data_IF_863396527609
#
_entry.id   IF_863396527609
#
_cell.length_a   1.000
_cell.length_b   1.000
_cell.length_c   1.000
_cell.angle_alpha   90.00
_cell.angle_beta   90.00
_cell.angle_gamma   90.00
#
_symmetry.space_group_name_H-M   'P 1'
#
loop_
_entity.id
_entity.type
_entity.pdbx_description
1 polymer ?
#
# COMPACT_ATOMS: atom_id res chain seq x y z
N UNK A 1 8.76 -14.83 -10.79
CA UNK A 1 10.06 -15.50 -10.94
C UNK A 1 10.13 -15.76 -12.28
N UNK A 2 10.79 -15.49 -13.40
CA UNK A 2 10.77 -16.23 -15.00
C UNK A 2 11.02 -17.02 -15.09
N UNK A 3 10.74 -18.07 -15.45
CA UNK A 3 10.47 -19.45 -15.54
C UNK A 3 11.90 -20.25 -16.15
N UNK A 4 12.19 -21.00 -15.96
CA UNK A 4 14.02 -21.85 -15.41
C UNK A 4 14.04 -22.01 -16.92
N UNK A 5 12.93 -21.98 -17.30
CA UNK A 5 12.60 -22.55 -18.98
C UNK A 5 13.09 -21.54 -19.84
N UNK A 6 12.67 -20.40 -19.53
CA UNK A 6 12.76 -19.37 -20.13
C UNK A 6 14.09 -18.59 -20.11
N UNK A 7 14.73 -19.20 -19.29
CA UNK A 7 16.06 -18.36 -18.75
C UNK A 7 17.11 -18.33 -19.80
N UNK A 8 17.50 -18.72 -20.54
CA UNK A 8 18.15 -19.23 -21.78
C UNK A 8 17.43 -18.87 -23.42
N UNK A 9 16.44 -18.18 -23.33
CA UNK A 9 15.66 -17.45 -24.25
C UNK A 9 15.34 -15.74 -23.79
N UNK A 10 15.66 -15.26 -22.76
CA UNK A 10 15.33 -14.23 -21.98
C UNK A 10 15.79 -13.27 -22.68
N UNK A 11 16.90 -13.43 -23.09
CA UNK A 11 17.58 -11.98 -24.11
C UNK A 11 17.32 -12.27 -25.44
N UNK A 12 16.23 -13.11 -25.63
CA UNK A 12 15.56 -13.37 -26.80
C UNK A 12 14.36 -13.32 -27.72
N UNK A 13 13.81 -12.79 -26.19
CA UNK A 13 12.63 -12.04 -26.07
C UNK A 13 12.64 -10.80 -26.29
N UNK A 14 11.65 -10.14 -27.86
CA UNK A 14 11.71 -8.63 -28.11
C UNK A 14 10.90 -8.43 -26.64
N UNK A 15 11.44 -7.45 -25.92
CA UNK A 15 10.75 -6.62 -24.81
C UNK A 15 9.56 -5.71 -25.69
N UNK A 16 8.23 -5.83 -25.10
CA UNK A 16 7.74 -4.55 -26.12
C UNK A 16 7.79 -3.22 -25.27
N UNK A 17 7.93 -2.34 -26.33
CA UNK A 17 8.01 -1.21 -26.10
C UNK A 17 7.30 -0.29 -25.85
N UNK A 18 6.67 0.93 -24.60
CA UNK A 18 5.67 1.47 -24.56
C UNK A 18 6.23 3.05 -24.56
N UNK A 19 5.15 3.76 -24.77
CA UNK A 19 5.42 5.49 -24.84
C UNK A 19 4.47 5.95 -23.77
N UNK A 20 5.01 7.27 -23.47
CA UNK A 20 3.90 7.80 -22.44
C UNK A 20 3.30 9.18 -23.36
N UNK A 21 2.01 9.10 -23.46
CA UNK A 21 1.64 9.93 -24.21
C UNK A 21 1.15 11.43 -23.41
N UNK A 22 0.97 11.75 -22.50
CA UNK A 22 0.42 12.25 -21.66
C UNK A 22 1.66 13.07 -20.49
N UNK A 23 2.80 13.50 -21.23
CA UNK A 23 4.08 13.46 -20.47
C UNK A 23 3.87 15.20 -20.07
N UNK A 24 3.45 15.94 -20.52
CA UNK A 24 2.90 17.20 -20.03
C UNK A 24 2.28 17.14 -18.55
N UNK A 25 1.05 16.49 -18.81
CA UNK A 25 0.32 16.80 -17.83
C UNK A 25 1.46 15.77 -16.45
N UNK A 26 1.69 14.69 -16.64
CA UNK A 26 2.63 13.74 -15.82
C UNK A 26 3.17 14.49 -14.93
N UNK A 27 4.72 15.40 -15.87
CA UNK A 27 5.51 16.54 -15.33
C UNK A 27 4.75 17.24 -14.56
N UNK A 28 3.45 17.70 -14.83
CA UNK A 28 2.93 18.92 -13.54
C UNK A 28 2.42 17.98 -12.63
N UNK A 29 1.88 16.71 -12.66
CA UNK A 29 1.52 15.74 -11.77
C UNK A 29 2.99 15.92 -10.71
N UNK A 30 4.28 15.43 -10.88
CA UNK A 30 5.22 15.48 -10.38
C UNK A 30 5.99 16.57 -9.44
N UNK A 31 5.76 17.95 -10.46
CA UNK A 31 6.12 19.26 -9.29
C UNK A 31 5.01 19.52 -8.41
N UNK A 32 3.74 19.40 -8.39
CA UNK A 32 2.33 19.46 -7.79
C UNK A 32 3.02 18.19 -6.01
N UNK A 33 3.82 17.14 -6.22
CA UNK A 33 3.92 16.30 -5.51
C UNK A 33 4.93 16.75 -4.52
N UNK A 34 5.63 18.12 -5.37
CA UNK A 34 6.42 19.34 -4.05
C UNK A 34 5.78 20.09 -3.72
N UNK A 35 4.47 20.57 -4.26
CA UNK A 35 3.94 21.63 -3.70
C UNK A 35 3.36 21.52 -2.08
N UNK A 36 3.89 22.28 -1.30
CA UNK A 36 3.33 22.05 0.27
C UNK A 36 1.68 22.03 0.34
N UNK A 37 0.68 23.40 -0.31
CA UNK A 37 -0.42 23.42 -0.70
C UNK A 37 -0.67 22.21 -0.70
N UNK A 38 -0.60 21.27 -1.16
CA UNK A 38 -1.24 19.81 -1.92
C UNK A 38 -1.25 18.79 -0.45
N UNK A 39 -0.48 19.15 0.20
CA UNK A 39 -0.20 18.55 1.34
C UNK A 39 -0.63 19.52 2.46
N UNK A 40 -0.38 20.54 3.02
CA UNK A 40 -1.32 21.23 3.86
C UNK A 40 -2.30 21.76 3.46
N UNK A 41 -3.68 21.60 2.67
CA UNK A 41 -4.85 22.07 2.73
C UNK A 41 -5.28 23.07 3.30
N UNK A 42 -6.49 23.93 3.31
CA UNK A 42 -7.36 24.25 3.58
C UNK A 42 -8.30 23.59 4.59
N UNK A 43 -8.66 22.60 4.11
CA UNK A 43 -9.42 21.71 4.94
C UNK A 43 -8.68 20.87 6.23
N UNK A 44 -7.48 20.60 6.05
CA UNK A 44 -6.67 20.12 6.79
C UNK A 44 -6.66 21.48 8.29
N UNK A 45 -6.29 22.63 7.85
CA UNK A 45 -6.40 23.98 8.86
C UNK A 45 -7.58 24.05 9.41
N UNK A 46 -9.55 23.82 8.52
CA UNK A 46 -10.19 23.71 9.16
C UNK A 46 -10.27 22.35 10.57
N UNK A 47 -10.07 21.87 10.08
CA UNK A 47 -9.84 20.10 11.34
C UNK A 47 -8.99 20.27 12.16
N UNK A 48 -7.99 21.48 11.98
CA UNK A 48 -6.98 21.41 13.22
C UNK A 48 -7.49 21.01 14.53
N UNK A 49 -8.24 21.19 14.60
CA UNK A 49 -8.79 21.46 16.48
C UNK A 49 -9.98 20.66 16.95
N UNK A 50 -10.05 19.96 17.68
CA UNK A 50 -10.63 18.71 18.07
C UNK A 50 -11.89 19.20 18.78
N UNK A 51 -13.32 18.92 17.90
CA UNK A 51 -14.47 19.39 18.64
C UNK A 51 -14.70 18.99 20.10
N UNK A 52 -15.05 19.54 21.07
CA UNK A 52 -15.45 19.75 22.53
C UNK A 52 -16.40 18.89 23.04
N UNK A 53 -15.72 17.61 23.44
CA UNK A 53 -16.01 16.09 24.03
C UNK A 53 -16.43 16.06 25.04
N UNK A 54 -16.93 17.17 25.77
CA UNK A 54 -17.59 17.28 26.89
C UNK A 54 -16.80 16.28 28.47
N UNK A 55 -16.13 15.76 27.81
CA UNK A 55 -15.59 14.53 28.62
C UNK A 55 -14.49 15.31 30.03
N UNK A 56 -14.66 14.75 31.05
CA UNK A 56 -14.02 15.17 32.04
C UNK A 56 -12.24 14.70 32.00
N UNK A 57 -11.45 15.79 31.75
CA UNK A 57 -9.92 15.40 31.34
C UNK A 57 -9.39 17.06 30.64
N UNK A 58 -8.01 16.66 30.45
CA UNK A 58 -7.38 17.93 29.87
C UNK A 58 -7.78 18.08 28.75
N UNK A 59 -8.70 18.93 28.08
CA UNK A 59 -9.10 19.19 26.08
C UNK A 59 -8.08 18.94 25.31
N UNK A 60 -7.99 17.75 24.35
CA UNK A 60 -6.56 17.72 23.58
C UNK A 60 -6.75 18.76 22.74
N UNK A 61 -5.40 19.26 22.52
CA UNK A 61 -5.06 20.61 21.58
C UNK A 61 -5.23 20.86 20.49
N UNK A 62 -5.52 19.36 19.52
CA UNK A 62 -4.75 18.81 18.19
C UNK A 62 -5.59 17.74 17.79
N UNK A 63 -6.57 18.14 16.76
CA UNK A 63 -7.42 16.96 16.45
C UNK A 63 -6.85 16.04 15.64
N UNK A 64 -6.96 14.63 15.24
CA UNK A 64 -6.22 13.64 14.93
C UNK A 64 -5.87 13.93 13.44
N UNK A 65 -6.89 14.87 13.22
CA UNK A 65 -6.35 14.95 11.43
C UNK A 65 -4.84 15.81 11.64
N UNK A 66 -5.06 16.94 12.43
CA UNK A 66 -3.55 17.81 13.04
C UNK A 66 -2.31 16.68 13.13
N UNK A 67 -2.58 15.66 13.35
CA UNK A 67 -1.54 14.88 14.02
C UNK A 67 -1.15 13.71 12.55
N UNK A 68 -2.19 13.45 11.65
CA UNK A 68 -2.04 12.65 10.59
C UNK A 68 -1.48 13.70 9.35
N UNK A 69 -1.82 15.13 9.50
CA UNK A 69 -1.26 15.90 8.26
C UNK A 69 0.56 16.26 8.70
N UNK A 70 0.16 16.46 10.14
CA UNK A 70 2.22 16.06 10.20
C UNK A 70 2.74 14.70 10.00
N UNK A 71 2.33 13.93 10.08
CA UNK A 71 3.01 12.53 9.79
C UNK A 71 2.86 12.40 7.89
N UNK A 72 1.65 13.24 7.49
CA UNK A 72 1.93 13.24 5.97
C UNK A 72 3.32 13.82 5.61
N UNK A 73 2.96 14.97 6.12
CA UNK A 73 4.42 16.05 5.80
C UNK A 73 5.77 15.98 6.18
N UNK A 74 5.88 14.80 7.53
CA UNK A 74 6.93 14.14 7.61
C UNK A 74 7.21 13.23 6.47
N UNK A 75 6.55 12.09 6.58
CA UNK A 75 6.68 10.92 5.00
C UNK A 75 6.96 11.33 3.64
N UNK A 76 6.57 12.63 3.04
CA UNK A 76 6.54 12.84 1.68
C UNK A 76 7.63 13.80 1.86
N UNK A 77 8.03 14.76 2.71
CA UNK A 77 9.17 15.37 2.80
C UNK A 77 10.55 14.96 3.29
N UNK A 78 9.74 13.21 3.75
CA UNK A 78 11.47 12.81 4.54
C UNK A 78 11.80 13.53 5.75
N UNK A 79 10.76 14.29 6.42
CA UNK A 79 11.74 14.79 7.49
C UNK A 79 11.42 13.98 9.07
N UNK A 80 12.54 14.11 9.88
CA UNK A 80 12.59 14.13 11.55
C UNK A 80 11.57 14.36 11.90
N UNK A 81 11.05 14.24 12.92
CA UNK A 81 9.61 14.64 13.80
C UNK A 81 10.03 15.73 14.06
N UNK A 82 11.54 16.45 14.76
CA UNK A 82 11.50 17.55 15.12
C UNK A 82 11.99 18.75 13.86
N UNK A 83 12.01 18.08 12.90
CA UNK A 83 12.22 19.04 11.58
C UNK A 83 10.53 19.60 11.27
N UNK A 84 10.11 18.61 11.36
CA UNK A 84 8.71 18.62 10.94
C UNK A 84 7.88 19.30 11.67
N UNK A 85 8.25 19.74 12.54
CA UNK A 85 7.31 20.20 13.86
C UNK A 85 7.93 22.27 13.19
N UNK A 86 9.01 21.93 13.20
CA UNK A 86 10.03 23.46 12.46
C UNK A 86 9.03 23.65 11.54
N UNK A 87 9.06 22.83 10.16
CA UNK A 87 9.00 22.86 9.07
C UNK A 87 7.41 23.41 8.94
N UNK A 88 6.46 23.11 9.69
CA UNK A 88 4.70 23.10 9.82
C UNK A 88 4.60 24.93 10.49
N UNK A 89 5.65 24.79 11.69
CA UNK A 89 5.96 26.37 12.17
C UNK A 89 5.93 27.36 11.31
N UNK A 90 7.00 27.08 10.06
CA UNK A 90 7.18 28.28 9.25
C UNK A 90 6.04 28.46 8.45
N UNK A 91 5.85 27.21 8.02
CA UNK A 91 4.98 27.01 6.82
C UNK A 91 3.40 28.10 7.52
N UNK A 92 2.79 27.51 8.39
CA UNK A 92 1.46 28.26 9.41
C UNK A 92 1.77 29.47 9.13
N UNK A 93 3.35 30.07 9.51
CA UNK A 93 3.62 31.34 9.69
C UNK A 93 3.53 32.06 8.22
N UNK A 94 3.85 31.57 7.25
CA UNK A 94 4.11 31.73 5.80
C UNK A 94 2.47 32.20 5.56
N UNK A 95 1.75 31.09 6.06
CA UNK A 95 0.43 31.32 5.35
C UNK A 95 -0.62 32.13 6.11
N UNK A 96 -0.21 32.63 7.08
CA UNK A 96 -0.73 33.31 8.53
C UNK A 96 -1.82 32.88 8.64
N UNK A 97 -1.93 31.16 8.97
CA UNK A 97 -2.36 30.29 9.43
C UNK A 97 -2.67 30.65 10.95
N UNK A 98 -3.56 31.26 11.69
CA UNK A 98 -3.57 30.58 13.45
C UNK A 98 -4.03 29.82 13.84
N UNK A 99 -2.97 28.92 13.43
CA UNK A 99 -2.89 27.36 14.58
C UNK A 99 -1.49 27.11 15.10
N UNK A 100 -1.76 26.62 16.24
CA UNK A 100 -0.86 25.93 17.08
C UNK A 100 -0.32 24.66 16.33
N UNK A 101 0.88 24.53 16.28
CA UNK A 101 1.60 23.26 15.61
C UNK A 101 2.00 22.20 17.09
N UNK A 102 1.61 21.04 16.61
CA UNK A 102 1.86 19.71 17.19
C UNK A 102 3.72 19.28 17.86
N UNK A 103 3.88 19.68 18.66
CA UNK A 103 5.30 19.52 19.31
C UNK A 103 5.48 17.98 19.01
N UNK A 104 6.64 17.95 18.55
CA UNK A 104 7.19 16.50 17.79
C UNK A 104 6.66 15.39 18.85
N UNK A 105 6.70 15.44 20.14
CA UNK A 105 6.60 14.52 21.26
C UNK A 105 5.06 14.02 21.16
N UNK A 106 4.28 14.70 21.02
CA UNK A 106 2.93 14.54 20.58
C UNK A 106 2.43 14.12 19.71
N UNK A 107 3.39 14.19 18.53
CA UNK A 107 3.13 13.55 17.29
C UNK A 107 3.52 12.25 17.28
N UNK A 108 4.57 12.27 18.07
CA UNK A 108 4.93 10.46 18.00
C UNK A 108 4.38 9.66 19.07
N UNK A 109 3.70 10.27 20.30
CA UNK A 109 2.99 9.61 21.32
C UNK A 109 1.70 9.26 20.73
N UNK A 110 1.25 9.93 19.79
CA UNK A 110 -0.86 10.07 19.60
C UNK A 110 -0.17 9.22 18.55
N UNK A 111 0.96 9.18 17.46
CA UNK A 111 1.09 8.22 16.20
C UNK A 111 0.35 6.42 16.06
N UNK A 112 0.72 6.16 16.93
CA UNK A 112 1.00 4.65 17.49
C UNK A 112 -1.01 4.44 17.95
N UNK A 113 -1.41 5.15 18.24
CA UNK A 113 -3.09 5.75 18.51
C UNK A 113 -4.55 6.35 17.82
N UNK A 114 -3.75 6.80 16.71
CA UNK A 114 -4.07 7.67 16.09
C UNK A 114 -5.32 6.16 15.04
N UNK A 115 -6.74 6.46 14.44
CA UNK A 115 -7.69 5.88 13.41
C UNK A 115 -6.85 6.38 12.27
N UNK A 116 -7.84 4.98 11.73
CA UNK A 116 -7.43 4.91 10.06
C UNK A 116 -7.79 5.94 9.56
N UNK A 117 -8.00 7.14 9.44
CA UNK A 117 -8.20 8.49 8.14
C UNK A 117 -7.52 8.78 6.79
N UNK A 118 -9.18 8.85 6.38
CA UNK A 118 -9.06 9.32 5.39
C UNK A 118 -8.89 10.43 4.90
N UNK A 119 -7.40 10.59 4.11
CA UNK A 119 -6.82 12.08 3.91
C UNK A 119 -7.18 12.04 2.94
N UNK A 120 -8.03 11.54 1.50
CA UNK A 120 -7.88 12.01 0.31
C UNK A 120 -9.35 11.61 0.33
N UNK A 121 -9.67 12.61 -0.79
CA UNK A 121 -10.97 12.73 -1.94
C UNK A 121 -11.26 10.93 -1.86
N UNK A 122 -12.53 10.54 -1.62
CA UNK A 122 -12.89 9.23 -2.41
C UNK A 122 -12.78 9.18 -3.99
N UNK A 123 -11.99 8.55 -4.55
CA UNK A 123 -11.94 8.32 -5.99
C UNK A 123 -12.90 7.16 -6.34
N UNK A 124 -13.30 6.95 -7.79
CA UNK A 124 -14.04 6.29 -8.33
C UNK A 124 -13.50 4.88 -7.82
N UNK A 125 -14.45 3.60 -7.23
CA UNK A 125 -13.87 2.64 -7.10
C UNK A 125 -13.24 1.58 -8.29
N UNK A 126 -12.32 1.24 -8.65
CA UNK A 126 -12.00 0.07 -9.27
C UNK A 126 -13.18 -1.63 -9.24
N UNK A 127 -13.09 -2.01 -9.99
CA UNK A 127 -13.61 -2.83 -9.74
C UNK A 127 -12.64 -4.46 -9.51
N UNK A 128 -11.62 -3.96 -9.21
CA UNK A 128 -10.49 -5.47 -9.08
C UNK A 128 -9.79 -5.25 -7.89
N UNK A 129 -9.55 -5.95 -6.74
CA UNK A 129 -8.86 -5.87 -5.76
C UNK A 129 -7.54 -7.15 -5.87
N UNK A 130 -6.02 -6.49 -5.93
CA UNK A 130 -4.82 -7.06 -6.27
C UNK A 130 -3.95 -7.17 -5.43
N UNK A 131 -4.01 -8.14 -4.91
CA UNK A 131 -3.58 -8.63 -3.22
C UNK A 131 -2.08 -8.97 -3.73
N UNK A 132 -1.10 -8.50 -2.83
CA UNK A 132 0.58 -9.13 -2.79
C UNK A 132 0.76 -8.13 -1.56
N UNK A 133 1.76 -9.23 -1.02
CA UNK A 133 3.02 -8.53 0.18
C UNK A 133 4.47 -8.64 -0.16
N UNK A 134 5.08 -7.66 0.62
CA UNK A 134 6.15 -7.26 0.34
C UNK A 134 7.18 -7.03 2.42
N UNK A 135 8.56 -7.27 1.70
CA UNK A 135 9.24 -7.27 3.04
C UNK A 135 9.74 -5.68 3.38
N UNK A 136 9.41 -5.33 4.59
CA UNK A 136 10.01 -4.09 5.28
C UNK A 136 11.15 -3.97 6.48
N UNK A 137 11.95 -3.41 6.10
CA UNK A 137 12.99 -3.16 6.93
C UNK A 137 12.96 -2.30 8.58
N UNK A 138 13.06 -2.80 9.72
CA UNK A 138 12.76 -1.87 10.49
C UNK A 138 14.30 -1.14 10.99
N UNK A 139 14.12 0.57 11.02
CA UNK A 139 15.34 0.48 11.64
C UNK A 139 16.26 0.54 12.53
N UNK A 140 16.71 0.16 13.05
CA UNK A 140 17.70 -0.67 14.48
C UNK A 140 19.19 -0.48 14.46
N UNK A 141 19.78 -0.66 15.11
CA UNK A 141 21.30 -0.19 15.47
C UNK A 141 22.05 -1.82 15.16
N UNK A 142 20.73 -2.60 14.64
CA UNK A 142 21.51 -3.67 14.48
C UNK A 142 22.35 -4.79 13.40
N UNK A 143 22.60 -4.30 12.82
CA UNK A 143 23.71 -4.53 11.47
C UNK A 143 24.69 -4.18 11.62
N UNK A 144 24.96 -2.97 11.59
CA UNK A 144 26.63 -2.57 12.75
C UNK A 144 27.10 -2.77 14.02
N UNK A 145 26.65 -3.07 15.14
CA UNK A 145 26.60 -3.83 16.11
C UNK A 145 26.82 -5.20 16.02
N UNK A 146 25.66 -5.82 14.76
CA UNK A 146 25.68 -7.51 14.78
C UNK A 146 27.80 -7.27 13.66
N UNK A 147 27.76 -6.55 12.79
CA UNK A 147 29.59 -6.88 12.30
C UNK A 147 30.19 -6.68 13.37
N UNK A 148 30.44 -6.20 14.28
CA UNK A 148 31.61 -5.70 15.12
C UNK A 148 31.20 -6.35 16.46
N UNK A 149 30.08 -7.33 16.26
CA UNK A 149 29.91 -8.45 17.70
C UNK A 149 29.84 -10.04 17.38
N UNK A 150 29.80 -10.07 16.28
CA UNK A 150 29.63 -11.13 15.57
C UNK A 150 28.66 -11.84 16.25
N UNK A 151 27.56 -11.49 16.20
CA UNK A 151 26.42 -11.88 16.98
C UNK A 151 25.40 -12.09 15.23
N UNK A 152 24.87 -13.32 15.42
CA UNK A 152 23.57 -13.98 14.43
C UNK A 152 22.69 -12.17 14.50
N UNK A 153 22.47 -11.99 12.94
CA UNK A 153 21.39 -10.73 12.68
C UNK A 153 20.07 -11.08 13.12
N UNK A 154 19.60 -11.16 14.15
CA UNK A 154 17.88 -11.03 13.90
C UNK A 154 17.83 -9.55 13.44
N UNK A 155 17.85 -9.66 12.10
CA UNK A 155 16.88 -8.62 11.01
C UNK A 155 15.33 -9.01 11.55
N UNK A 156 15.25 -7.71 11.90
CA UNK A 156 13.71 -7.53 12.11
C UNK A 156 12.61 -7.22 10.81
N UNK A 157 12.29 -7.50 10.55
CA UNK A 157 11.67 -7.51 9.22
C UNK A 157 9.91 -7.43 9.32
N UNK A 158 9.69 -6.49 8.85
CA UNK A 158 7.97 -6.65 8.54
C UNK A 158 7.35 -6.70 7.71
N UNK A 159 6.20 -7.96 7.18
CA UNK A 159 5.48 -7.89 6.03
C UNK A 159 4.86 -6.78 6.15
N UNK A 160 5.11 -6.03 4.81
CA UNK A 160 3.16 -5.13 4.55
C UNK A 160 2.86 -5.82 3.67
N UNK A 161 1.70 -6.02 3.86
CA UNK A 161 0.41 -6.77 2.86
C UNK A 161 -0.53 -5.77 2.42
N UNK A 162 -0.51 -5.53 0.89
CA UNK A 162 -1.85 -4.05 0.34
C UNK A 162 -2.69 -4.81 -0.66
N UNK A 163 -3.64 -4.05 -1.01
CA UNK A 163 -4.86 -4.27 -1.52
C UNK A 163 -4.49 -3.07 -2.70
N UNK A 164 -4.30 -3.00 -3.75
CA UNK A 164 -4.45 -2.36 -4.58
C UNK A 164 -5.53 -2.76 -5.80
N UNK A 165 -6.12 -1.53 -6.47
CA UNK A 165 -6.56 -1.44 -7.97
C UNK A 165 -6.23 -0.99 -9.30
N UNK A 166 -6.85 -1.42 -10.38
CA UNK A 166 -6.73 -0.96 -11.67
C UNK A 166 -6.34 0.13 -11.83
N UNK A 167 -6.80 1.21 -11.22
CA UNK A 167 -6.36 2.63 -11.33
C UNK A 167 -5.22 2.93 -10.22
N UNK A 168 -3.93 2.22 -9.76
CA UNK A 168 -3.12 2.15 -9.01
C UNK A 168 -3.46 2.84 -7.73
N UNK A 169 -4.73 2.91 -7.14
CA UNK A 169 -5.26 3.46 -5.98
C UNK A 169 -4.85 2.10 -5.09
N UNK A 170 -4.34 2.48 -3.87
CA UNK A 170 -4.26 1.43 -2.82
C UNK A 170 -4.93 1.75 -1.94
N UNK A 171 -6.39 0.49 -2.16
CA UNK A 171 -7.59 0.45 -1.58
C UNK A 171 -7.70 -0.29 -0.19
N UNK A 172 -6.37 -0.91 0.14
CA UNK A 172 -6.13 -1.60 1.78
C UNK A 172 -4.54 -1.50 1.78
N UNK A 173 -4.19 -1.97 3.25
CA UNK A 173 -2.84 -1.78 3.62
C UNK A 173 -2.90 -2.43 4.94
N UNK A 174 -1.93 -3.91 5.09
CA UNK A 174 -1.61 -4.02 6.74
C UNK A 174 -0.44 -4.07 7.01
N UNK A 175 0.28 -4.04 8.01
CA UNK A 175 1.69 -4.36 8.33
C UNK A 175 1.68 -4.98 9.87
N UNK A 176 2.06 -6.02 9.41
CA UNK A 176 2.40 -7.53 10.24
C UNK A 176 3.85 -8.03 10.78
N UNK A 177 3.87 -8.99 11.48
CA UNK A 177 5.08 -9.19 11.97
C UNK A 177 5.30 -10.32 11.02
N UNK A 178 7.09 -10.91 11.05
CA UNK A 178 7.16 -11.89 9.88
C UNK A 178 6.95 -13.42 9.98
N UNK A 179 6.25 -13.96 11.30
CA UNK A 179 5.60 -15.30 11.83
C UNK A 179 4.24 -15.29 10.78
N UNK A 180 3.53 -14.27 10.78
CA UNK A 180 1.67 -13.75 9.98
C UNK A 180 2.15 -14.14 8.48
N UNK A 181 1.74 -15.67 8.23
CA UNK A 181 1.36 -15.74 6.87
C UNK A 181 0.82 -15.07 6.09
N UNK A 182 1.02 -14.78 4.54
CA UNK A 182 0.40 -13.44 4.01
C UNK A 182 -1.27 -14.29 3.39
N UNK A 183 -1.98 -15.45 3.50
CA UNK A 183 -3.36 -15.52 3.61
C UNK A 183 -3.85 -15.45 4.60
N UNK A 184 -2.88 -15.39 5.73
CA UNK A 184 -3.98 -14.74 6.93
C UNK A 184 -3.95 -13.38 7.32
N UNK A 185 -3.61 -12.67 6.40
CA UNK A 185 -3.37 -11.20 6.68
C UNK A 185 -4.95 -11.05 5.21
N UNK A 186 -5.41 -11.29 4.47
CA UNK A 186 -6.69 -10.98 4.14
C UNK A 186 -7.70 -10.68 4.31
N UNK A 187 -8.44 -11.24 5.65
CA UNK A 187 -9.26 -10.62 6.27
C UNK A 187 -9.15 -9.31 6.65
N UNK A 188 -8.63 -9.36 7.32
CA UNK A 188 -7.83 -7.63 8.17
C UNK A 188 -7.37 -6.63 6.26
N UNK A 189 -7.13 -7.32 4.99
CA UNK A 189 -7.26 -6.34 4.20
C UNK A 189 -8.92 -5.91 3.36
N UNK A 190 -9.47 -7.28 3.64
CA UNK A 190 -10.96 -7.11 2.59
C UNK A 190 -11.60 -6.48 3.81
N UNK A 191 -11.40 -6.35 4.90
CA UNK A 191 -12.66 -5.24 5.97
C UNK A 191 -12.51 -3.78 6.05
N UNK A 192 -11.28 -3.30 5.46
CA UNK A 192 -10.66 -2.30 4.93
C UNK A 192 -11.59 -1.55 3.73
N UNK A 193 -12.39 -2.51 2.85
CA UNK A 193 -12.50 -2.24 1.48
C UNK A 193 -13.93 -2.33 1.75
N UNK A 194 -14.35 -1.41 1.51
CA UNK A 194 -16.28 -0.73 1.66
C UNK A 194 -16.81 -0.73 0.40
N UNK A 195 -16.36 -0.83 -0.87
CA UNK A 195 -17.04 -0.71 -2.28
C UNK A 195 -16.86 -2.01 -2.54
N UNK A 196 -18.34 -2.73 -3.68
CA UNK A 196 -17.96 -3.57 -4.47
C UNK A 196 -16.99 -4.01 -4.86
N UNK A 197 -16.86 -5.43 -5.83
CA UNK A 197 -15.68 -5.64 -6.79
C UNK A 197 -16.05 -6.81 -7.20
N UNK A 198 -15.50 -7.00 -8.49
CA UNK A 198 -15.51 -7.94 -9.28
C UNK A 198 -14.77 -9.12 -9.57
N UNK A 199 -13.58 -8.54 -9.36
CA UNK A 199 -12.69 -9.92 -9.28
C UNK A 199 -11.64 -9.36 -8.13
N UNK A 200 -11.31 -10.51 -7.56
CA UNK A 200 -9.54 -10.62 -6.67
C UNK A 200 -8.49 -11.63 -7.41
N UNK A 201 -7.24 -10.47 -7.40
CA UNK A 201 -6.08 -11.30 -8.60
C UNK A 201 -4.92 -11.91 -7.18
N UNK A 202 -4.41 -12.61 -6.80
CA UNK A 202 -3.28 -12.59 -5.72
C UNK A 202 -2.57 -13.57 -6.40
N UNK A 203 -1.23 -13.83 -5.78
CA UNK A 203 -0.04 -14.48 -6.45
C UNK A 203 -0.64 -16.37 -5.91
N UNK A 204 0.31 -17.19 -6.21
CA UNK A 204 -0.09 -18.29 -5.98
C UNK A 204 0.34 -18.95 -4.49
N UNK A 205 0.81 -17.75 -3.75
CA UNK A 205 1.06 -18.05 -2.11
C UNK A 205 -0.33 -17.69 -1.23
N UNK A 206 -0.93 -16.98 -1.81
CA UNK A 206 -2.55 -17.10 -1.65
C UNK A 206 -3.61 -18.58 -1.81
N UNK A 207 -2.76 -19.54 -2.80
CA UNK A 207 -3.79 -20.53 -3.08
C UNK A 207 -4.44 -21.36 -1.85
N UNK A 208 -5.36 -21.16 -1.29
CA UNK A 208 -5.76 -21.94 -0.08
C UNK A 208 -7.68 -22.03 -0.38
N UNK A 209 -8.11 -22.85 0.57
CA UNK A 209 -9.46 -22.59 0.89
C UNK A 209 -9.68 -21.03 1.99
N UNK A 210 -8.80 -21.10 3.14
CA UNK A 210 -9.15 -19.63 3.67
C UNK A 210 -9.64 -18.63 2.92
N UNK A 211 -8.58 -18.29 2.10
CA UNK A 211 -8.33 -17.04 1.09
C UNK A 211 -9.81 -16.87 0.44
N UNK A 212 -9.77 -18.18 -0.15
CA UNK A 212 -11.14 -18.27 -1.15
C UNK A 212 -12.30 -17.66 -0.48
N UNK A 213 -12.31 -18.65 1.24
CA UNK A 213 -13.68 -18.49 1.85
C UNK A 213 -13.65 -17.18 1.86
N UNK A 214 -12.90 -16.56 2.68
CA UNK A 214 -12.92 -14.94 2.93
C UNK A 214 -13.34 -14.43 2.11
N UNK A 215 -12.84 -14.14 1.07
CA UNK A 215 -13.00 -13.30 -0.14
C UNK A 215 -14.57 -13.65 -0.89
N UNK A 216 -15.01 -14.65 -0.56
CA UNK A 216 -16.30 -15.32 -1.05
C UNK A 216 -17.63 -14.78 0.46
N UNK A 217 -17.44 -14.86 1.50
CA UNK A 217 -17.97 -14.43 2.24
C UNK A 217 -18.24 -13.06 2.03
N UNK A 218 -17.00 -12.21 1.69
CA UNK A 218 -17.13 -10.86 1.55
C UNK A 218 -18.17 -10.04 0.27
N UNK A 219 -17.85 -10.95 -0.56
CA UNK A 219 -18.24 -10.83 -2.12
C UNK A 219 -18.78 -12.24 -2.47
N UNK A 220 -19.94 -13.08 -2.28
CA UNK A 220 -20.21 -14.14 -2.59
C UNK A 220 -19.63 -14.37 -4.32
N UNK A 221 -20.09 -13.29 -5.45
CA UNK A 221 -20.55 -13.14 -7.06
C UNK A 221 -18.90 -12.94 -7.69
N UNK A 222 -18.43 -12.64 -6.76
CA UNK A 222 -16.71 -12.32 -7.14
C UNK A 222 -15.78 -13.39 -7.63
N UNK A 223 -15.00 -13.14 -8.76
CA UNK A 223 -14.16 -13.97 -9.60
C UNK A 223 -12.93 -13.76 -8.77
N UNK A 224 -12.70 -15.23 -7.86
CA UNK A 224 -11.15 -15.35 -7.51
C UNK A 224 -10.01 -16.03 -8.69
N UNK A 225 -9.07 -14.56 -9.01
CA UNK A 225 -7.70 -15.29 -9.98
C UNK A 225 -6.60 -15.72 -8.93
N UNK A 226 -6.40 -16.68 -8.51
CA UNK A 226 -5.12 -17.02 -7.83
C UNK A 226 -4.90 -18.42 -8.66
N UNK A 227 -3.31 -18.29 -9.07
CA UNK A 227 -2.93 -19.54 -10.01
C UNK A 227 -2.95 -20.73 -8.75
N UNK A 228 -3.27 -21.62 -8.76
CA UNK A 228 -3.55 -22.87 -8.22
C UNK A 228 -1.91 -23.20 -8.29
N UNK A 229 -1.33 -24.19 -6.86
CA UNK A 229 0.30 -25.02 -6.83
C UNK A 229 0.24 -25.83 -8.15
N UNK A 230 1.38 -26.22 -8.20
CA UNK A 230 1.50 -27.09 -9.70
C UNK A 230 1.36 -28.52 -8.95
N UNK A 231 1.27 -28.80 -8.10
CA UNK A 231 0.84 -30.32 -7.42
C UNK A 231 -0.85 -30.32 -7.00
N UNK A 232 -1.23 -29.08 -7.45
CA UNK A 232 -2.91 -29.31 -7.04
C UNK A 232 -3.51 -30.09 -7.38
N UNK A 233 -4.93 -30.65 -6.65
CA UNK A 233 -5.74 -31.61 -7.20
C UNK A 233 -6.99 -31.40 -7.37
N UNK A 234 -7.61 -31.83 -7.70
CA UNK A 234 -9.29 -30.92 -7.58
C UNK A 234 -9.73 -31.45 -6.43
N UNK A 235 -10.82 -30.35 -6.22
CA UNK A 235 -11.34 -30.85 -4.55
C UNK A 235 -12.74 -32.19 -5.31
N UNK A 236 -13.10 -32.57 -3.52
CA UNK A 236 -13.96 -33.59 -3.80
C UNK A 236 -15.08 -33.09 -4.53
N UNK A 237 -15.28 -31.92 -4.72
CA UNK A 237 -16.68 -31.51 -5.31
C UNK A 237 -16.53 -31.33 -6.79
N UNK A 238 -15.32 -31.16 -7.36
CA UNK A 238 -14.94 -30.94 -9.00
C UNK A 238 -15.93 -29.85 -9.46
N UNK A 239 -16.16 -28.73 -9.20
CA UNK A 239 -16.61 -27.40 -9.56
C UNK A 239 -16.36 -26.38 -8.94
N UNK A 240 -15.57 -26.28 -8.09
CA UNK A 240 -14.61 -25.00 -7.55
C UNK A 240 -14.70 -23.64 -8.53
N UNK A 241 -14.41 -22.78 -7.93
CA UNK A 241 -13.56 -21.68 -8.64
C UNK A 241 -12.02 -22.20 -9.05
N UNK A 242 -11.39 -22.70 -8.20
CA UNK A 242 -10.34 -23.38 -7.92
C UNK A 242 -10.13 -24.37 -8.61
N UNK A 243 -11.14 -25.62 -9.37
CA UNK A 243 -10.88 -26.37 -9.81
C UNK A 243 -11.22 -26.32 -11.57
N UNK A 244 -11.93 -25.14 -11.54
CA UNK A 244 -12.02 -24.15 -13.03
C UNK A 244 -10.97 -24.29 -13.19
N UNK A 245 -9.88 -23.32 -12.49
CA UNK A 245 -8.95 -22.87 -13.17
C UNK A 245 -7.76 -24.04 -13.08
N UNK A 246 -7.80 -25.56 -12.64
CA UNK A 246 -6.88 -26.24 -12.79
C UNK A 246 -7.29 -27.15 -14.01
N UNK A 247 -8.28 -27.45 -14.01
CA UNK A 247 -9.24 -27.74 -15.28
C UNK A 247 -8.45 -26.84 -16.76
N UNK A 248 -8.87 -25.68 -16.72
CA UNK A 248 -8.21 -24.55 -17.84
C UNK A 248 -6.78 -24.65 -17.84
N UNK A 249 -5.89 -24.79 -17.25
CA UNK A 249 -4.57 -25.15 -16.82
C UNK A 249 -3.91 -26.27 -17.34
N UNK A 250 -4.65 -26.99 -17.10
CA UNK A 250 -4.79 -28.92 -17.80
C UNK A 250 -4.99 -28.80 -19.11
N UNK A 251 -5.92 -28.28 -19.68
CA UNK A 251 -6.60 -28.03 -21.24
C UNK A 251 -5.75 -27.26 -21.97
N UNK A 252 -5.52 -25.66 -21.57
CA UNK A 252 -4.88 -25.22 -22.50
C UNK A 252 -3.77 -24.44 -21.96
N UNK A 253 -3.00 -25.13 -21.09
CA UNK A 253 -1.86 -24.84 -20.36
C UNK A 253 -1.58 -22.92 -19.70
N UNK A 254 -0.47 -23.23 -18.51
CA UNK A 254 -0.87 -21.52 -17.66
C UNK A 254 -0.75 -20.31 -18.58
N UNK A 255 -0.27 -20.26 -19.39
CA UNK A 255 -0.22 -19.09 -20.14
C UNK A 255 -1.47 -18.46 -20.79
N UNK A 256 -2.48 -19.82 -21.10
CA UNK A 256 -3.61 -19.34 -21.67
C UNK A 256 -4.48 -19.19 -20.68
N UNK A 257 -4.56 -19.78 -19.64
CA UNK A 257 -5.40 -19.21 -18.21
C UNK A 257 -4.75 -17.66 -17.53
N UNK A 258 -3.53 -17.87 -17.66
CA UNK A 258 -3.37 -15.90 -17.41
C UNK A 258 -4.11 -14.87 -18.49
N UNK A 259 -3.93 -14.85 -20.03
CA UNK A 259 -4.56 -14.29 -20.84
C UNK A 259 -6.05 -14.43 -20.21
N UNK A 260 -6.77 -15.62 -20.29
CA UNK A 260 -8.52 -15.62 -20.04
C UNK A 260 -8.70 -15.42 -18.80
N UNK A 261 -7.78 -15.23 -17.82
CA UNK A 261 -8.31 -14.64 -16.18
C UNK A 261 -7.96 -13.25 -16.21
N UNK A 262 -6.97 -12.82 -16.71
CA UNK A 262 -6.73 -11.62 -16.56
C UNK A 262 -5.43 -11.19 -15.48
N UNK A 263 -4.88 -12.72 -15.23
CA UNK A 263 -3.88 -12.53 -14.07
C UNK A 263 -2.75 -11.94 -14.21
N UNK A 264 -2.48 -10.96 -15.65
CA UNK A 264 -1.38 -10.48 -15.97
C UNK A 264 -1.59 -8.94 -15.07
N UNK A 265 -2.54 -8.68 -14.91
CA UNK A 265 -3.20 -7.78 -13.90
C UNK A 265 -2.49 -7.58 -12.70
N UNK A 266 -2.15 -8.44 -12.10
CA UNK A 266 -1.22 -8.60 -10.98
C UNK A 266 -0.05 -7.89 -10.96
N UNK A 267 0.47 -7.43 -12.07
CA UNK A 267 1.28 -6.12 -12.43
C UNK A 267 1.33 -5.12 -11.76
N UNK A 268 0.07 -4.88 -11.36
CA UNK A 268 -0.55 -3.10 -10.07
C UNK A 268 -0.16 -3.42 -9.20
N UNK A 269 -0.06 -4.03 -8.31
CA UNK A 269 0.36 -5.35 -6.41
C UNK A 269 2.04 -4.41 -6.93
N UNK A 270 2.55 -5.37 -8.25
CA UNK A 270 3.93 -5.18 -8.12
C UNK A 270 4.62 -3.71 -8.31
N UNK A 271 3.59 -3.45 -9.71
CA UNK A 271 4.26 -1.51 -9.25
C UNK A 271 3.78 -0.60 -8.32
N UNK A 272 2.95 -0.91 -7.54
CA UNK A 272 2.24 -0.19 -6.45
C UNK A 272 3.87 -0.09 -5.37
N UNK A 273 4.05 -1.72 -5.10
CA UNK A 273 5.37 -1.79 -4.26
C UNK A 273 6.22 -1.29 -4.65
N UNK A 274 7.18 -1.33 -6.04
CA UNK A 274 7.98 -0.30 -6.37
C UNK A 274 8.08 0.44 -6.31
N UNK A 275 6.77 1.59 -6.42
CA UNK A 275 5.89 2.84 -6.41
C UNK A 275 6.91 3.57 -4.74
N UNK A 276 6.07 2.11 -3.80
CA UNK A 276 6.24 2.67 -2.26
C UNK A 276 7.95 2.64 -2.00
N UNK A 277 8.20 1.86 -2.56
CA UNK A 277 9.61 1.71 -2.17
C UNK A 277 10.92 3.25 -2.84
N UNK A 278 10.49 2.76 -3.85
CA UNK A 278 11.14 4.11 -4.48
C UNK A 278 11.16 5.07 -4.08
N UNK A 279 9.48 6.24 -3.60
CA UNK A 279 8.83 7.21 -2.56
C UNK A 279 9.59 6.71 -0.94
N UNK A 280 9.01 5.97 -0.20
CA UNK A 280 9.42 6.16 0.87
C UNK A 280 10.59 5.54 1.31
N UNK A 281 11.29 4.24 0.69
CA UNK A 281 12.10 3.26 1.34
C UNK A 281 11.81 1.89 1.30
N UNK A 282 12.81 1.48 1.73
CA UNK A 282 12.18 0.05 2.08
C UNK A 282 12.58 -0.40 3.80
N UNK A 283 12.69 0.62 4.05
CA UNK A 283 12.83 0.63 5.32
C UNK A 283 11.90 1.74 6.59
N UNK A 284 11.23 0.91 7.55
CA UNK A 284 10.57 1.87 8.65
C UNK A 284 11.07 2.45 9.56
N UNK A 285 10.75 4.07 10.04
CA UNK A 285 11.61 4.59 10.52
C UNK A 285 10.83 4.87 12.36
N UNK A 286 9.58 4.32 12.38
CA UNK A 286 8.81 4.10 13.43
C UNK A 286 9.63 2.48 14.23
N UNK A 287 9.64 2.97 15.56
CA UNK A 287 10.26 1.49 16.30
C UNK A 287 9.38 0.36 17.11
N UNK A 288 7.67 1.31 17.28
CA UNK A 288 7.03 0.17 17.88
C UNK A 288 6.11 -0.07 16.82
N UNK A 289 5.38 -0.75 16.74
CA UNK A 289 4.42 -1.82 15.82
C UNK A 289 3.46 -1.00 15.50
N UNK A 290 2.68 -0.32 16.75
CA UNK A 290 1.32 0.64 16.46
C UNK A 290 1.94 2.03 15.16
N UNK A 291 2.98 2.37 15.59
CA UNK A 291 3.68 3.57 15.26
C UNK A 291 4.03 2.96 13.67
N UNK A 292 4.63 1.56 13.21
CA UNK A 292 4.89 1.84 12.30
C UNK A 292 3.59 0.96 10.85
N UNK A 293 2.45 0.54 11.95
CA UNK A 293 1.30 0.23 11.00
C UNK A 293 0.70 1.99 10.47
N UNK A 294 0.84 2.57 11.58
CA UNK A 294 0.68 3.79 10.89
C UNK A 294 1.28 4.91 9.91
N UNK A 295 2.43 4.38 10.11
CA UNK A 295 3.85 4.86 9.07
C UNK A 295 2.83 4.09 7.90
N UNK A 296 2.89 3.25 7.59
CA UNK A 296 2.90 2.39 6.26
C UNK A 296 1.08 2.54 6.12
N UNK A 297 0.22 3.21 6.64
CA UNK A 297 -1.26 3.99 6.38
C UNK A 297 -1.48 5.33 5.43
N UNK A 298 -0.24 6.11 6.65
CA UNK A 298 0.37 7.13 5.89
C UNK A 298 0.82 7.29 4.81
N UNK A 299 1.80 6.64 4.47
CA UNK A 299 2.25 6.12 3.40
C UNK A 299 1.34 6.15 1.84
N UNK A 300 0.25 5.00 2.55
CA UNK A 300 -0.80 4.84 1.50
C UNK A 300 -1.58 6.01 1.01
N UNK A 301 -2.11 6.87 2.37
CA UNK A 301 -2.42 7.82 2.19
C UNK A 301 -2.00 8.81 0.60
N UNK A 302 -0.41 9.30 1.30
CA UNK A 302 0.49 9.94 0.43
C UNK A 302 0.47 9.62 -1.10
N UNK A 303 0.61 8.23 -1.04
CA UNK A 303 0.42 7.23 -2.84
C UNK A 303 -0.70 7.38 -3.34
N UNK A 304 -1.85 7.70 -2.56
CA UNK A 304 -2.95 7.81 -3.24
C UNK A 304 -3.04 9.31 -3.54
N UNK A 305 -2.67 10.36 -2.75
CA UNK A 305 -3.22 11.87 -3.27
C UNK A 305 -1.94 11.76 -4.25
N UNK A 306 -0.74 11.65 -4.26
CA UNK A 306 0.11 11.67 -5.67
C UNK A 306 -0.46 10.86 -6.76
N UNK A 307 -1.36 9.77 -6.38
CA UNK A 307 -2.36 8.84 -7.61
C UNK A 307 -3.09 9.62 -8.62
N UNK A 308 -3.78 10.68 -7.14
CA UNK A 308 -4.65 11.63 -7.72
C UNK A 308 -3.88 13.14 -8.77
N UNK A 309 -3.19 13.39 -8.30
CA UNK A 309 -2.60 14.48 -8.84
C UNK A 309 -2.41 13.99 -10.39
N UNK A 310 -2.05 12.74 -10.89
CA UNK A 310 -1.87 12.36 -12.15
C UNK A 310 -0.87 11.08 -12.56
N UNK A 311 -0.44 9.91 -13.35
CA UNK A 311 -0.48 9.44 -13.36
C UNK A 311 0.12 8.94 -15.21
N UNK A 312 1.47 8.57 -15.54
CA UNK A 312 1.62 8.28 -16.80
C UNK A 312 0.47 7.52 -17.49
N UNK A 313 -0.07 7.69 -18.67
CA UNK A 313 -0.47 6.95 -19.28
C UNK A 313 0.65 6.70 -20.62
N UNK A 314 0.75 5.27 -20.85
CA UNK A 314 1.85 4.35 -21.40
C UNK A 314 0.49 3.57 -22.75
N UNK A 315 0.94 3.53 -23.91
CA UNK A 315 0.69 3.30 -24.87
C UNK A 315 1.98 2.06 -25.39
N UNK A 316 1.59 0.65 -25.90
CA UNK A 316 2.45 0.02 -26.57
C UNK A 316 2.66 0.45 -27.96
N UNK A 317 3.78 0.41 -28.54
CA UNK A 317 4.20 0.99 -29.55
C UNK A 317 4.68 -0.13 -30.72
N UNK A 318 5.14 -1.28 -30.33
CA UNK A 318 5.84 -2.27 -30.86
C UNK A 318 5.97 -3.61 -30.04
#
# INVERSE_FOLDING_TARGET
MPYKHNEKRRLKIQKSRYKVTNWQDYNDSLRKRGDITVWFTEEAIQGWHPEKSGQRGRPLMYADYAIATALLIREVFKLPLRQTEGFMNSIASLMKADIGIPDFSSIAKRSGKLPRLVLNKALEPGSQVIIDSTGLKVFGKDEWHQQKHNVSPKRTWRKLHLAVDEHHQWIAVELTTPEVGDPSAVPDLLEQIDTDFEQVIADGAYDGDPVTQAVLEKQPEVQVVIPPHKTAILSARGDTQRDRHIQMIEAHGRMNWQKRTGYSERNYAELAVLRFKGIFGNTLKARALPQQKMEAWIAKEALNRMTQLGMPISVKIS
#
